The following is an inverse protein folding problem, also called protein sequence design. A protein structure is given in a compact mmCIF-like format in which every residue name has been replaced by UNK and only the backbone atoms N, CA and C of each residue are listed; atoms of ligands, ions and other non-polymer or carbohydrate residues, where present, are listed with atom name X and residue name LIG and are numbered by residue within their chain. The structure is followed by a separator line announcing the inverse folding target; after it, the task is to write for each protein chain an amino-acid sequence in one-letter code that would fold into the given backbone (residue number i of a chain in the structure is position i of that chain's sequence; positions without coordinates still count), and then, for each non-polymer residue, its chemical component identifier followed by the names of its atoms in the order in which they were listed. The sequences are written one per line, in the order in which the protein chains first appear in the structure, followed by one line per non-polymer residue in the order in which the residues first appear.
data_IF_388668324831
#
_entry.id   IF_388668324831
#
_cell.length_a   1.000
_cell.length_b   1.000
_cell.length_c   1.000
_cell.angle_alpha   90.00
_cell.angle_beta   90.00
_cell.angle_gamma   90.00
#
_symmetry.space_group_name_H-M   'P 1'
#
loop_
_entity.id
_entity.type
_entity.pdbx_description
1 polymer ?
#
# COMPACT_ATOMS: atom_id res chain seq x y z
N UNK A 1 2.28 5.85 -0.48
CA UNK A 1 3.18 6.45 0.77
C UNK A 1 1.65 6.04 1.79
N UNK A 2 1.28 4.66 2.39
CA UNK A 2 0.68 4.45 3.09
C UNK A 2 1.68 2.80 3.92
N UNK A 3 2.66 3.63 5.03
CA UNK A 3 3.24 2.32 5.61
C UNK A 3 2.31 1.25 6.46
N UNK A 4 2.26 0.13 6.20
CA UNK A 4 1.83 -0.97 6.71
C UNK A 4 3.27 -1.29 7.46
N UNK A 5 2.92 -1.20 9.08
CA UNK A 5 4.11 -1.39 10.06
C UNK A 5 3.17 -2.66 10.66
N UNK A 6 3.87 -3.73 10.68
CA UNK A 6 3.82 -5.05 11.21
C UNK A 6 4.42 -4.90 12.85
N UNK A 7 3.31 -4.69 13.58
CA UNK A 7 3.98 -5.05 14.59
C UNK A 7 4.02 -6.73 15.76
N UNK A 8 5.00 -6.88 15.94
CA UNK A 8 5.20 -8.35 16.55
C UNK A 8 4.37 -8.82 17.78
N UNK A 9 3.57 -10.23 17.67
CA UNK A 9 2.69 -10.42 19.00
C UNK A 9 3.79 -11.07 19.74
N UNK A 10 4.16 -11.24 21.15
CA UNK A 10 5.10 -11.58 22.03
C UNK A 10 4.26 -12.88 22.36
N UNK A 11 4.71 -13.73 22.44
CA UNK A 11 4.07 -15.13 23.35
C UNK A 11 4.75 -15.57 24.83
N UNK A 12 4.39 -14.88 25.98
CA UNK A 12 4.56 -15.23 27.09
C UNK A 12 3.29 -15.39 28.48
N UNK A 13 2.76 -16.12 28.61
CA UNK A 13 2.52 -16.95 30.30
C UNK A 13 1.95 -18.08 30.16
N UNK A 14 2.92 -18.75 30.81
CA UNK A 14 3.03 -20.20 31.86
C UNK A 14 3.83 -20.08 32.57
N UNK A 15 3.64 -20.76 34.03
CA UNK A 15 2.02 -20.82 34.59
C UNK A 15 2.91 -20.45 36.30
N UNK A 16 2.01 -20.75 37.24
CA UNK A 16 3.15 -21.05 38.58
C UNK A 16 2.64 -22.37 38.95
N UNK A 17 3.66 -23.14 39.18
CA UNK A 17 3.04 -24.73 40.50
C UNK A 17 2.88 -23.87 41.78
N UNK A 18 3.26 -24.59 42.83
CA UNK A 18 2.62 -24.31 44.66
C UNK A 18 1.62 -25.98 44.83
N UNK A 19 2.10 -27.10 45.16
CA UNK A 19 3.01 -27.74 46.54
C UNK A 19 1.71 -27.70 47.48
N UNK A 20 1.45 -29.14 47.92
CA UNK A 20 1.37 -30.20 49.11
C UNK A 20 1.01 -28.96 50.00
N UNK A 21 0.09 -29.58 50.91
CA UNK A 21 -0.36 -30.10 52.13
C UNK A 21 -1.31 -30.73 52.24
N UNK A 22 -0.17 -32.15 53.04
CA UNK A 22 -1.22 -32.92 53.93
C UNK A 22 -1.85 -32.39 54.95
N UNK A 23 -2.92 -33.44 55.59
CA UNK A 23 -3.57 -32.64 57.22
C UNK A 23 -4.52 -33.98 57.60
N UNK A 24 -3.95 -35.07 58.59
CA UNK A 24 -4.84 -36.19 58.98
C UNK A 24 -5.70 -35.82 59.93
N UNK A 25 -6.72 -36.91 60.11
CA UNK A 25 -7.33 -36.93 61.52
C UNK A 25 -8.81 -36.57 61.20
N UNK A 26 -9.82 -37.52 61.70
CA UNK A 26 -11.00 -37.38 62.17
C UNK A 26 -11.97 -38.56 62.48
N UNK A 27 -11.51 -39.32 62.78
CA UNK A 27 -12.32 -41.19 62.70
C UNK A 27 -13.31 -40.54 63.96
N UNK A 28 -14.51 -40.23 63.21
CA UNK A 28 -16.00 -40.85 64.58
C UNK A 28 -16.84 -42.07 63.28
N UNK A 29 -17.05 -42.51 64.48
CA UNK A 29 -17.71 -43.76 64.47
C UNK A 29 -19.12 -43.01 64.82
N UNK A 30 -20.01 -43.29 64.15
CA UNK A 30 -21.60 -44.02 64.04
C UNK A 30 -22.28 -44.91 62.80
N UNK A 31 -22.04 -46.41 63.02
CA UNK A 31 -23.07 -46.77 63.89
C UNK A 31 -24.43 -46.64 63.13
N UNK A 32 -24.98 -47.69 62.45
CA UNK A 32 -26.45 -48.40 62.05
C UNK A 32 -27.17 -46.90 61.73
N UNK A 33 -27.50 -47.43 60.59
CA UNK A 33 -29.04 -47.97 59.89
C UNK A 33 -28.71 -48.67 58.82
N UNK A 34 -29.00 -49.81 58.90
CA UNK A 34 -29.28 -51.07 58.16
C UNK A 34 -30.97 -50.60 56.96
N UNK A 35 -30.63 -49.81 56.37
CA UNK A 35 -31.85 -49.85 55.28
C UNK A 35 -31.20 -51.00 54.11
N UNK A 36 -31.74 -51.99 54.11
CA UNK A 36 -31.51 -52.80 53.13
C UNK A 36 -33.48 -52.99 53.13
N UNK A 37 -33.46 -51.62 52.08
CA UNK A 37 -34.75 -52.11 51.19
C UNK A 37 -34.50 -52.63 50.29
N UNK A 38 -34.21 -53.70 49.46
CA UNK A 38 -34.46 -54.76 48.16
C UNK A 38 -34.84 -53.71 47.65
N UNK A 39 -34.18 -53.19 46.28
CA UNK A 39 -34.69 -52.69 45.17
C UNK A 39 -35.16 -54.04 44.51
N UNK A 40 -36.50 -53.61 44.40
CA UNK A 40 -37.87 -54.45 43.82
C UNK A 40 -37.26 -55.50 42.60
N UNK A 41 -36.78 -56.69 42.50
CA UNK A 41 -35.78 -56.99 41.38
C UNK A 41 -36.17 -56.64 40.12
N UNK A 42 -37.34 -55.96 39.95
CA UNK A 42 -37.93 -55.28 38.55
C UNK A 42 -36.64 -54.19 38.47
N UNK A 43 -36.55 -53.53 39.08
CA UNK A 43 -35.71 -52.17 38.89
C UNK A 43 -34.31 -52.79 38.71
N UNK A 44 -33.98 -53.36 39.32
CA UNK A 44 -32.55 -53.80 39.18
C UNK A 44 -32.21 -54.51 37.64
N UNK A 45 -33.07 -55.40 37.33
CA UNK A 45 -33.22 -56.34 35.95
C UNK A 45 -33.58 -54.71 35.16
N UNK A 46 -34.52 -54.17 35.79
CA UNK A 46 -34.35 -52.97 34.48
C UNK A 46 -33.06 -51.96 34.52
N UNK A 47 -32.59 -51.68 35.28
CA UNK A 47 -31.47 -51.07 35.09
C UNK A 47 -30.42 -52.02 34.41
N UNK A 48 -30.43 -53.46 34.74
CA UNK A 48 -29.58 -54.14 33.89
C UNK A 48 -29.74 -54.17 32.72
N UNK A 49 -30.80 -54.34 32.44
CA UNK A 49 -31.37 -54.12 30.62
C UNK A 49 -30.98 -53.05 29.98
N UNK A 50 -31.58 -51.48 31.05
CA UNK A 50 -30.96 -50.24 30.49
C UNK A 50 -29.03 -50.26 30.06
N UNK A 51 -28.76 -50.68 30.75
CA UNK A 51 -26.93 -51.35 30.64
C UNK A 51 -26.76 -51.84 29.10
N UNK A 52 -27.35 -52.58 29.26
CA UNK A 52 -26.90 -54.04 28.60
C UNK A 52 -27.03 -52.99 27.60
N UNK A 53 -28.73 -52.40 27.07
CA UNK A 53 -28.86 -51.47 25.89
C UNK A 53 -28.42 -50.63 25.56
N UNK A 54 -28.02 -49.82 26.59
CA UNK A 54 -26.78 -48.27 26.68
C UNK A 54 -24.97 -49.37 25.63
N UNK A 55 -24.95 -50.44 26.62
CA UNK A 55 -23.57 -50.78 26.15
C UNK A 55 -23.53 -52.27 24.32
N UNK A 56 -25.00 -52.27 24.62
CA UNK A 56 -25.34 -52.51 22.62
C UNK A 56 -25.05 -51.35 21.69
N UNK A 57 -25.70 -50.56 22.01
CA UNK A 57 -26.30 -49.35 21.37
C UNK A 57 -24.85 -48.65 21.07
N UNK A 58 -23.76 -48.20 21.96
CA UNK A 58 -22.73 -48.00 22.12
C UNK A 58 -21.38 -48.83 22.17
N UNK A 59 -21.42 -49.92 21.40
CA UNK A 59 -20.40 -51.22 21.79
C UNK A 59 -19.13 -50.43 21.31
N UNK A 60 -17.76 -50.65 22.15
CA UNK A 60 -16.55 -50.81 21.79
C UNK A 60 -16.14 -50.43 20.53
N UNK A 61 -16.63 -51.40 19.63
CA UNK A 61 -16.82 -50.93 17.96
C UNK A 61 -17.17 -49.95 16.78
N UNK A 62 -18.52 -49.85 17.26
CA UNK A 62 -18.86 -48.05 16.96
C UNK A 62 -18.20 -47.23 17.27
N UNK A 63 -17.72 -46.97 18.18
CA UNK A 63 -16.47 -46.06 19.12
C UNK A 63 -15.54 -45.70 18.12
N UNK A 64 -14.75 -47.05 17.99
CA UNK A 64 -13.71 -47.55 17.06
C UNK A 64 -13.49 -47.01 15.74
N UNK A 65 -14.80 -47.56 14.84
CA UNK A 65 -15.32 -46.92 13.73
C UNK A 65 -15.77 -45.76 13.45
N UNK A 66 -16.87 -44.54 14.64
CA UNK A 66 -16.40 -43.12 14.45
C UNK A 66 -14.81 -42.54 14.55
N UNK A 67 -14.27 -42.84 15.45
CA UNK A 67 -12.75 -42.62 15.62
C UNK A 67 -12.11 -42.49 14.40
N UNK A 68 -11.92 -43.65 13.60
CA UNK A 68 -11.46 -43.88 12.19
C UNK A 68 -11.38 -43.24 11.70
N UNK A 69 -13.19 -43.01 11.22
CA UNK A 69 -13.68 -42.09 9.72
C UNK A 69 -13.31 -40.71 10.48
N UNK A 70 -13.38 -40.64 12.08
CA UNK A 70 -12.65 -39.19 12.02
C UNK A 70 -11.13 -38.71 12.01
N UNK A 71 -10.61 -39.84 12.25
CA UNK A 71 -8.98 -39.79 11.86
C UNK A 71 -8.67 -40.01 10.01
N UNK A 72 -9.88 -40.72 9.51
CA UNK A 72 -9.54 -40.31 7.95
C UNK A 72 -9.98 -39.24 7.12
N UNK A 73 -11.04 -38.58 7.71
CA UNK A 73 -11.69 -36.82 7.13
C UNK A 73 -10.58 -35.94 8.12
N UNK A 74 -10.19 -36.00 9.05
CA UNK A 74 -9.05 -35.05 9.66
C UNK A 74 -7.57 -35.21 8.67
N UNK A 75 -7.12 -36.65 8.22
CA UNK A 75 -5.96 -36.39 7.41
C UNK A 75 -6.42 -36.01 6.03
N UNK A 76 -7.51 -36.68 5.24
CA UNK A 76 -8.16 -36.07 4.22
C UNK A 76 -8.09 -34.14 4.16
N UNK A 77 -8.31 -33.63 5.12
CA UNK A 77 -8.52 -32.47 5.63
C UNK A 77 -7.21 -31.80 5.54
N UNK A 78 -6.49 -32.45 6.05
CA UNK A 78 -5.07 -31.89 6.51
C UNK A 78 -4.18 -32.49 5.28
N UNK A 79 -4.14 -33.02 4.41
CA UNK A 79 -3.90 -33.44 2.92
C UNK A 79 -4.23 -32.47 2.06
N UNK A 80 -5.70 -31.99 2.05
CA UNK A 80 -6.05 -31.08 1.48
C UNK A 80 -5.54 -29.26 1.29
N UNK A 81 -5.04 -28.92 2.92
CA UNK A 81 -4.59 -27.70 3.84
C UNK A 81 -3.25 -27.93 3.01
N UNK A 82 -2.41 -28.82 3.03
CA UNK A 82 -0.88 -28.77 2.33
C UNK A 82 -0.85 -28.51 1.50
N UNK A 83 -1.60 -29.64 0.11
CA UNK A 83 -2.06 -28.95 -1.34
C UNK A 83 -2.11 -28.08 -1.60
N UNK A 84 -2.77 -27.41 -0.83
CA UNK A 84 -3.46 -25.48 -1.14
C UNK A 84 -2.31 -24.52 -0.41
N UNK A 85 -1.85 -25.00 0.50
CA UNK A 85 -0.18 -24.68 1.40
C UNK A 85 0.94 -24.61 -0.25
N UNK A 86 1.39 -25.65 -0.35
CA UNK A 86 2.06 -25.81 -1.50
C UNK A 86 1.61 -24.93 -2.78
N UNK A 87 0.57 -24.76 -3.10
CA UNK A 87 0.21 -24.04 -4.27
C UNK A 87 0.05 -22.81 -4.48
N UNK A 88 -0.30 -21.96 -2.69
CA UNK A 88 -0.09 -20.60 -2.40
C UNK A 88 1.18 -20.23 -2.36
N UNK A 89 2.65 -21.28 -1.89
CA UNK A 89 3.68 -20.90 -1.80
C UNK A 89 4.58 -20.70 -3.24
N UNK A 90 4.04 -21.80 -4.22
CA UNK A 90 4.55 -21.55 -5.41
C UNK A 90 3.87 -19.87 -6.02
N UNK A 91 3.02 -20.10 -5.67
CA UNK A 91 2.37 -18.63 -6.50
C UNK A 91 2.79 -17.37 -6.05
N UNK A 92 3.49 -17.45 -4.59
CA UNK A 92 4.32 -16.30 -4.02
C UNK A 92 5.36 -16.77 -4.70
N UNK A 93 6.11 -17.52 -4.77
CA UNK A 93 7.50 -17.36 -5.29
C UNK A 93 7.61 -17.46 -6.74
N UNK A 94 6.42 -17.26 -7.62
CA UNK A 94 6.22 -17.28 -9.11
C UNK A 94 6.01 -15.37 -8.69
N UNK A 95 5.35 -15.02 -8.17
CA UNK A 95 4.78 -13.59 -8.09
C UNK A 95 5.76 -12.94 -7.37
N UNK A 96 6.22 -12.84 -6.34
CA UNK A 96 7.45 -12.16 -5.92
C UNK A 96 8.70 -11.60 -6.93
N UNK A 97 9.06 -12.45 -7.37
CA UNK A 97 10.04 -12.03 -8.54
C UNK A 97 9.74 -11.14 -9.90
N UNK A 98 8.15 -10.92 -10.04
CA UNK A 98 7.70 -10.45 -10.99
C UNK A 98 7.43 -8.81 -10.22
N UNK A 99 6.97 -9.16 -9.15
CA UNK A 99 6.78 -7.71 -8.12
C UNK A 99 7.62 -6.90 -8.74
N UNK A 100 9.20 -7.31 -8.15
CA UNK A 100 10.45 -6.94 -7.90
C UNK A 100 10.94 -6.56 -9.09
N UNK A 101 10.97 -7.16 -10.16
CA UNK A 101 10.94 -7.01 -11.41
C UNK A 101 10.20 -5.36 -12.10
N UNK A 102 9.54 -5.32 -11.63
CA UNK A 102 8.03 -4.43 -12.39
C UNK A 102 8.38 -3.06 -11.56
N UNK A 103 8.63 -3.48 -9.94
CA UNK A 103 9.34 -2.16 -9.25
C UNK A 103 10.28 -1.50 -9.26
N UNK A 104 11.53 -2.45 -10.12
CA UNK A 104 12.93 -1.84 -10.52
C UNK A 104 12.44 -1.24 -11.86
N UNK A 105 11.65 -1.25 -12.47
CA UNK A 105 11.20 -0.89 -14.34
C UNK A 105 10.48 0.25 -14.17
N UNK A 106 9.59 0.01 -12.73
CA UNK A 106 8.61 1.91 -12.55
C UNK A 106 9.68 2.73 -12.31
N UNK A 107 10.68 2.37 -11.63
CA UNK A 107 11.50 3.66 -11.20
C UNK A 107 12.29 3.87 -11.93
N UNK A 108 12.97 2.89 -12.83
CA UNK A 108 14.03 3.52 -14.09
C UNK A 108 13.32 4.35 -14.74
N UNK A 109 11.70 4.06 -15.31
CA UNK A 109 11.12 4.49 -15.69
C UNK A 109 10.92 6.23 -14.97
N UNK A 110 10.62 6.53 -13.72
CA UNK A 110 10.42 7.03 -13.03
C UNK A 110 11.63 8.37 -13.40
N UNK A 111 13.06 7.93 -12.84
CA UNK A 111 14.56 8.44 -13.11
C UNK A 111 14.27 9.08 -14.74
N UNK A 112 13.92 8.42 -15.85
CA UNK A 112 14.08 8.94 -16.76
C UNK A 112 13.28 9.64 -17.56
N UNK A 113 12.21 9.96 -16.35
CA UNK A 113 10.82 11.21 -16.96
C UNK A 113 11.57 12.13 -16.14
N UNK A 114 11.95 12.51 -15.10
CA UNK A 114 12.36 13.27 -14.26
C UNK A 114 13.66 14.22 -14.97
N UNK A 115 14.52 13.47 -15.16
CA UNK A 115 15.55 13.57 -16.58
C UNK A 115 15.68 14.13 -17.44
N UNK A 116 14.24 13.87 -18.20
CA UNK A 116 13.87 14.58 -19.57
C UNK A 116 13.24 16.13 -19.17
N UNK A 117 12.41 15.87 -18.16
CA UNK A 117 11.84 17.15 -17.51
C UNK A 117 12.68 18.30 -17.23
N UNK A 118 13.80 17.69 -16.83
CA UNK A 118 15.10 18.77 -16.54
C UNK A 118 15.58 19.17 -17.52
N UNK A 119 15.73 18.61 -18.72
CA UNK A 119 16.53 18.59 -20.23
C UNK A 119 15.88 19.48 -20.98
N UNK A 120 13.89 19.82 -21.01
CA UNK A 120 13.27 20.40 -21.56
C UNK A 120 12.95 21.73 -20.56
N UNK A 121 13.26 21.62 -19.60
CA UNK A 121 13.23 23.14 -18.77
C UNK A 121 14.59 23.80 -19.37
N UNK A 122 15.80 22.94 -19.07
CA UNK A 122 16.74 23.65 -19.47
C UNK A 122 16.98 24.34 -20.76
N UNK A 123 16.86 23.16 -21.99
CA UNK A 123 16.27 24.07 -23.54
C UNK A 123 15.22 24.99 -23.33
N UNK A 124 13.74 24.92 -22.71
CA UNK A 124 12.88 25.90 -22.57
C UNK A 124 13.68 27.33 -22.07
N UNK A 125 14.65 26.88 -20.97
CA UNK A 125 15.69 28.61 -20.25
C UNK A 125 16.10 28.76 -21.34
N UNK A 126 16.85 27.74 -21.90
CA UNK A 126 17.84 28.48 -22.83
C UNK A 126 17.23 29.32 -24.16
N UNK A 127 15.80 28.88 -24.51
CA UNK A 127 14.89 29.20 -25.67
C UNK A 127 14.62 31.16 -25.65
N UNK A 128 14.53 30.59 -23.76
CA UNK A 128 13.82 32.27 -23.31
C UNK A 128 14.59 33.04 -22.74
N UNK A 129 16.27 32.73 -22.74
CA UNK A 129 17.39 33.53 -22.00
C UNK A 129 17.84 34.56 -22.79
N UNK A 130 17.46 34.54 -24.39
CA UNK A 130 17.45 35.66 -24.83
C UNK A 130 16.18 36.52 -25.74
N UNK A 131 15.15 36.21 -24.82
CA UNK A 131 14.06 37.25 -25.56
C UNK A 131 13.76 37.91 -24.10
N UNK A 132 13.64 39.17 -24.62
CA UNK A 132 13.35 40.57 -23.75
C UNK A 132 11.72 40.54 -23.64
N UNK A 133 11.32 40.92 -22.64
CA UNK A 133 10.00 41.20 -23.01
C UNK A 133 9.86 42.85 -22.60
N UNK A 134 9.01 43.67 -23.04
CA UNK A 134 8.87 44.78 -23.05
C UNK A 134 7.29 45.21 -22.77
N UNK A 135 6.89 45.60 -21.69
CA UNK A 135 5.58 45.81 -21.36
C UNK A 135 5.41 47.78 -21.26
N UNK A 136 4.05 48.17 -21.91
CA UNK A 136 3.81 48.98 -21.55
C UNK A 136 4.05 50.08 -23.10
N UNK A 137 4.60 48.92 -24.21
CA UNK A 137 4.47 49.57 -25.65
C UNK A 137 3.39 49.98 -26.12
N UNK A 138 3.44 51.33 -26.61
CA UNK A 138 2.01 51.18 -27.15
C UNK A 138 2.07 51.07 -28.51
N UNK A 139 0.64 50.93 -28.99
CA UNK A 139 0.06 50.40 -30.05
C UNK A 139 0.58 51.34 -31.14
N UNK A 140 1.68 51.36 -31.84
CA UNK A 140 1.80 52.57 -32.97
C UNK A 140 1.56 51.56 -34.71
N UNK A 141 0.78 52.13 -35.05
CA UNK A 141 -0.22 51.63 -36.24
C UNK A 141 0.96 51.55 -36.95
N UNK A 142 1.88 52.93 -37.00
CA UNK A 142 2.61 53.49 -38.57
C UNK A 142 4.16 52.80 -38.76
N UNK A 143 4.89 52.38 -37.87
CA UNK A 143 6.11 51.85 -37.56
C UNK A 143 6.59 50.41 -37.07
N UNK A 144 7.38 49.68 -37.95
CA UNK A 144 7.35 48.41 -38.03
C UNK A 144 7.89 48.64 -36.67
N UNK A 145 7.41 47.26 -35.74
CA UNK A 145 8.09 47.09 -34.16
C UNK A 145 9.35 47.11 -34.05
N UNK A 146 10.05 46.36 -35.28
CA UNK A 146 12.04 46.21 -34.81
C UNK A 146 12.49 48.05 -34.87
N UNK A 147 12.12 48.67 -35.36
CA UNK A 147 12.83 50.43 -35.74
C UNK A 147 12.43 51.51 -34.09
N UNK A 148 10.99 50.90 -33.61
CA UNK A 148 10.60 51.60 -32.26
C UNK A 148 11.35 50.86 -31.07
N UNK A 149 11.65 49.42 -31.47
CA UNK A 149 12.43 48.80 -30.53
C UNK A 149 14.23 49.04 -30.63
N UNK A 150 14.84 49.77 -31.56
CA UNK A 150 15.93 50.64 -31.92
C UNK A 150 16.21 51.43 -31.16
N UNK A 151 14.78 52.36 -31.59
CA UNK A 151 15.45 54.17 -31.32
C UNK A 151 14.95 53.45 -29.23
N UNK A 152 14.20 52.94 -28.82
CA UNK A 152 13.73 52.85 -27.28
C UNK A 152 15.35 52.26 -26.95
N UNK A 153 16.30 51.18 -27.51
CA UNK A 153 17.30 50.67 -26.72
C UNK A 153 18.26 51.61 -26.84
N UNK A 154 18.53 52.44 -28.20
CA UNK A 154 19.49 53.52 -28.44
C UNK A 154 19.09 54.72 -27.14
N UNK A 155 17.93 55.12 -26.89
CA UNK A 155 17.70 55.69 -26.36
C UNK A 155 18.03 55.42 -24.53
N UNK A 156 17.75 54.48 -23.97
CA UNK A 156 18.53 53.48 -22.65
C UNK A 156 19.91 53.15 -22.87
N UNK A 157 20.53 53.07 -23.69
CA UNK A 157 21.74 52.70 -24.03
C UNK A 157 22.93 54.06 -23.51
N UNK A 158 22.08 55.22 -23.92
CA UNK A 158 22.97 56.05 -24.66
C UNK A 158 23.35 56.40 -25.35
N UNK A 159 24.02 55.48 -26.30
CA UNK A 159 25.26 54.97 -27.13
C UNK A 159 24.62 54.75 -28.45
N UNK A 160 24.99 54.84 -29.22
CA UNK A 160 24.74 54.00 -30.68
C UNK A 160 25.77 52.44 -30.79
N UNK A 161 25.47 51.71 -30.16
CA UNK A 161 26.18 50.20 -30.43
C UNK A 161 26.91 49.94 -31.79
N UNK A 162 28.02 49.71 -31.57
CA UNK A 162 29.04 49.61 -32.78
C UNK A 162 28.58 48.94 -33.82
N UNK A 163 28.11 48.06 -33.73
CA UNK A 163 27.26 46.99 -34.57
C UNK A 163 26.10 47.58 -34.85
N UNK A 164 25.14 48.12 -34.10
CA UNK A 164 23.54 47.72 -33.98
C UNK A 164 22.79 46.76 -33.35
N UNK A 165 22.02 47.32 -33.50
CA UNK A 165 21.24 45.82 -31.89
C UNK A 165 20.31 45.27 -32.97
N UNK A 166 20.32 43.80 -33.55
CA UNK A 166 20.03 43.15 -34.23
C UNK A 166 18.50 42.14 -33.89
N UNK A 167 17.56 42.25 -33.90
CA UNK A 167 16.21 41.01 -33.45
C UNK A 167 16.18 40.11 -34.46
N UNK A 168 15.98 38.96 -33.89
CA UNK A 168 15.88 37.68 -34.44
C UNK A 168 14.58 38.18 -34.77
N UNK A 169 13.38 38.17 -33.91
CA UNK A 169 12.31 38.11 -33.84
C UNK A 169 11.94 38.70 -32.68
N UNK A 170 10.72 40.09 -33.46
CA UNK A 170 10.00 40.77 -32.28
C UNK A 170 8.62 40.42 -32.71
N UNK A 171 7.67 40.51 -32.01
CA UNK A 171 6.27 40.63 -31.93
C UNK A 171 5.52 40.99 -30.83
N UNK A 172 4.06 41.23 -30.92
CA UNK A 172 3.04 41.11 -29.17
C UNK A 172 2.95 40.00 -28.69
N UNK A 173 3.04 39.56 -27.52
CA UNK A 173 2.61 38.32 -27.27
C UNK A 173 1.57 37.69 -27.28
N UNK A 174 1.46 36.87 -27.44
CA UNK A 174 0.15 35.82 -28.21
C UNK A 174 -0.59 36.14 -26.99
N UNK A 175 -1.75 36.34 -26.74
CA UNK A 175 -2.64 36.14 -25.96
C UNK A 175 -4.18 37.12 -26.11
N UNK A 176 -5.67 36.57 -25.78
CA UNK A 176 -6.65 37.51 -25.63
C UNK A 176 -6.02 39.11 -25.07
N UNK A 177 -6.72 40.32 -25.59
CA UNK A 177 -6.10 41.61 -24.84
C UNK A 177 -6.52 41.20 -23.45
N UNK A 178 -5.59 41.76 -22.60
CA UNK A 178 -5.92 42.29 -21.17
C UNK A 178 -7.13 43.31 -20.53
N UNK A 179 -8.22 42.24 -20.04
CA UNK A 179 -8.96 42.97 -20.08
C UNK A 179 -9.46 44.11 -19.09
N UNK A 180 -8.26 44.52 -18.51
CA UNK A 180 -8.48 46.11 -18.17
C UNK A 180 -7.80 47.03 -18.63
N UNK A 181 -7.85 46.76 -19.98
CA UNK A 181 -7.10 48.03 -21.28
C UNK A 181 -5.73 48.11 -21.42
N UNK A 182 -4.70 47.42 -20.60
CA UNK A 182 -3.24 47.27 -20.45
C UNK A 182 -2.79 46.80 -21.85
N UNK A 183 -1.65 47.33 -22.50
CA UNK A 183 -1.38 47.15 -23.74
C UNK A 183 -0.74 45.42 -23.62
N UNK A 184 -0.29 45.00 -24.62
CA UNK A 184 -0.17 43.61 -24.81
C UNK A 184 1.63 44.37 -24.76
N UNK A 185 2.41 43.29 -24.54
CA UNK A 185 4.03 43.00 -23.89
C UNK A 185 4.61 42.62 -25.29
N UNK A 186 5.84 43.09 -25.53
CA UNK A 186 6.19 42.81 -26.58
C UNK A 186 7.25 42.28 -26.43
N UNK A 187 7.50 40.75 -27.17
CA UNK A 187 8.29 40.16 -27.04
C UNK A 187 9.90 40.26 -27.94
N UNK A 188 10.84 40.55 -28.19
CA UNK A 188 12.32 40.40 -28.94
C UNK A 188 13.25 39.38 -28.14
N UNK A 189 13.66 38.74 -29.21
CA UNK A 189 15.20 37.93 -29.14
C UNK A 189 16.13 39.00 -30.08
N UNK A 190 16.80 39.14 -29.32
CA UNK A 190 18.57 39.57 -29.09
C UNK A 190 18.88 38.71 -29.68
N UNK A 191 20.09 38.81 -31.06
CA UNK A 191 21.15 38.38 -31.24
C UNK A 191 22.45 39.31 -30.47
N UNK A 192 22.59 38.43 -29.15
CA UNK A 192 24.60 39.07 -29.22
C UNK A 192 25.19 38.66 -30.63
N UNK A 193 25.66 39.83 -31.44
CA UNK A 193 26.77 39.30 -32.26
C UNK A 193 28.07 39.04 -31.48
N UNK A 194 29.01 38.36 -31.30
CA UNK A 194 30.09 37.92 -30.29
C UNK A 194 31.18 38.59 -30.96
#
# INVERSE_FOLDING_TARGET
MHDFVATPVDLKDAPPKDKMAASSLGTERMADSQVEGEPSGVLAKFRAELTQILARMFSKTDRGALVQELQTALREELAGLHADLTTLEQKVARWRPQHSAIETLVNWQGNMLINFRRQIEDLENRSRHNNIRIRGLLEMDAAPLTATLEALFKQILGADPPEGIRFNRAHRALGPARQDGSLQDVVCCCMLTA
#
